data_IF_977461214133
#
_entry.id   IF_977461214133
#
_cell.length_a   1.000
_cell.length_b   1.000
_cell.length_c   1.000
_cell.angle_alpha   90.00
_cell.angle_beta   90.00
_cell.angle_gamma   90.00
#
_symmetry.space_group_name_H-M   'P 1'
#
loop_
_entity.id
_entity.type
_entity.pdbx_description
1 polymer ?
#
# COMPACT_ATOMS: atom_id res chain seq x y z
N UNK A 1 15.91 32.05 14.91
CA UNK A 1 15.43 30.28 14.39
C UNK A 1 15.58 29.49 15.56
N UNK A 2 14.73 28.75 16.63
CA UNK A 2 14.49 28.06 17.79
C UNK A 2 15.54 26.63 17.50
N UNK A 3 16.63 26.55 17.87
CA UNK A 3 16.66 25.42 17.69
C UNK A 3 16.18 24.42 19.08
N UNK A 4 15.64 23.60 18.89
CA UNK A 4 14.69 22.62 19.39
C UNK A 4 15.80 21.58 19.36
N UNK A 5 17.28 21.26 20.35
CA UNK A 5 17.27 20.23 20.49
C UNK A 5 16.63 18.85 20.60
N UNK A 6 15.90 17.99 20.07
CA UNK A 6 14.88 16.53 19.70
C UNK A 6 16.51 15.99 19.96
N UNK A 7 16.81 15.39 21.13
CA UNK A 7 17.50 13.87 20.61
C UNK A 7 17.26 12.86 20.23
N UNK A 8 17.38 12.94 18.51
CA UNK A 8 17.04 11.41 17.62
C UNK A 8 18.27 11.12 17.55
N UNK A 9 18.49 9.92 17.39
CA UNK A 9 19.94 9.11 16.53
C UNK A 9 19.60 9.24 15.06
N UNK A 10 20.35 10.54 14.34
CA UNK A 10 20.28 10.38 12.77
C UNK A 10 20.47 8.85 12.22
N UNK A 11 19.71 7.68 12.05
CA UNK A 11 20.55 6.44 11.79
C UNK A 11 21.34 7.05 10.23
N UNK A 12 21.22 7.59 9.24
CA UNK A 12 21.81 8.22 8.26
C UNK A 12 23.28 8.44 8.41
N UNK A 13 23.55 8.60 9.64
CA UNK A 13 25.10 9.04 10.14
C UNK A 13 25.85 7.99 9.83
N UNK A 14 25.33 7.07 10.07
CA UNK A 14 26.41 5.50 9.32
C UNK A 14 26.18 5.43 8.18
N UNK A 15 25.50 5.72 7.44
CA UNK A 15 25.45 5.77 6.36
C UNK A 15 26.67 5.97 5.07
N UNK A 16 27.03 5.24 4.48
CA UNK A 16 28.46 6.03 3.64
C UNK A 16 28.15 6.17 2.62
N UNK A 17 27.31 5.85 1.91
CA UNK A 17 26.39 6.63 1.02
C UNK A 17 26.22 8.13 1.06
N UNK A 18 25.58 8.42 2.13
CA UNK A 18 24.94 9.93 2.91
C UNK A 18 26.06 10.26 3.21
N UNK A 19 26.81 9.62 3.89
CA UNK A 19 28.54 10.89 4.38
C UNK A 19 29.12 10.89 2.78
N UNK A 20 28.94 10.47 1.74
CA UNK A 20 29.72 10.71 0.81
C UNK A 20 28.68 11.61 -0.05
N UNK A 21 27.77 11.50 -0.24
CA UNK A 21 26.97 13.19 -0.90
C UNK A 21 26.85 14.30 0.00
N UNK A 22 26.67 14.14 1.65
CA UNK A 22 27.03 15.29 2.09
C UNK A 22 28.61 16.05 1.99
N UNK A 23 29.69 15.34 1.53
CA UNK A 23 30.73 15.95 1.18
C UNK A 23 31.16 16.32 -0.28
N UNK A 24 30.18 15.49 -1.29
CA UNK A 24 30.25 16.00 -2.53
C UNK A 24 29.49 17.19 -2.88
N UNK A 25 28.12 17.53 -1.94
CA UNK A 25 27.78 18.83 -2.21
C UNK A 25 28.00 20.31 -1.05
N UNK A 26 28.17 19.79 -0.05
CA UNK A 26 29.05 20.50 0.81
C UNK A 26 27.61 20.57 2.06
N UNK A 27 27.41 20.67 2.72
CA UNK A 27 26.75 20.34 4.30
C UNK A 27 25.40 21.39 4.12
N UNK A 28 25.97 23.03 3.43
CA UNK A 28 25.28 24.06 3.70
C UNK A 28 24.38 23.69 2.09
N UNK A 29 24.67 23.27 1.53
CA UNK A 29 23.59 22.98 0.41
C UNK A 29 22.89 21.83 0.21
N UNK A 30 22.98 20.91 0.94
CA UNK A 30 21.99 19.32 0.95
C UNK A 30 21.57 19.13 2.37
N UNK A 31 20.24 18.89 2.75
CA UNK A 31 19.59 18.64 3.60
C UNK A 31 18.82 16.93 3.61
N UNK A 32 18.44 16.38 4.58
CA UNK A 32 17.90 15.20 4.23
C UNK A 32 16.46 15.95 4.64
N UNK A 33 14.92 15.35 4.09
CA UNK A 33 13.87 16.26 4.32
C UNK A 33 12.61 15.21 4.05
N UNK A 34 11.46 15.68 4.77
CA UNK A 34 10.32 14.79 4.19
C UNK A 34 10.00 13.55 5.39
N UNK A 35 9.93 12.37 4.45
CA UNK A 35 9.72 11.20 4.97
C UNK A 35 11.17 10.42 5.81
N UNK A 36 12.52 10.71 5.59
CA UNK A 36 12.98 10.22 6.26
C UNK A 36 13.39 11.10 7.89
N UNK A 37 13.34 11.95 7.91
CA UNK A 37 13.09 13.06 9.26
C UNK A 37 12.36 12.95 9.84
N UNK A 38 10.91 12.65 9.72
CA UNK A 38 9.68 12.52 10.43
C UNK A 38 10.18 10.99 10.61
N UNK A 39 10.16 9.78 10.11
CA UNK A 39 10.80 8.43 10.73
C UNK A 39 11.68 8.59 11.79
N UNK A 40 12.58 9.41 11.36
CA UNK A 40 14.04 9.37 12.47
C UNK A 40 13.17 10.06 13.90
N UNK A 41 12.50 10.98 13.95
CA UNK A 41 11.90 11.75 14.70
C UNK A 41 11.22 10.69 16.09
N UNK A 42 10.52 9.42 15.39
CA UNK A 42 9.61 8.25 16.07
C UNK A 42 11.00 7.52 16.32
N UNK A 43 12.37 7.54 16.51
CA UNK A 43 13.13 6.45 16.57
C UNK A 43 12.93 4.80 15.37
N UNK A 44 12.60 5.44 14.43
CA UNK A 44 12.08 4.83 13.74
C UNK A 44 13.29 5.00 12.16
N UNK A 45 13.62 3.86 11.10
CA UNK A 45 14.55 4.10 10.26
C UNK A 45 13.72 3.46 8.90
N UNK A 46 14.08 3.83 7.34
CA UNK A 46 13.65 4.20 6.48
C UNK A 46 14.60 4.10 5.49
N UNK A 47 14.82 3.22 4.12
CA UNK A 47 15.74 3.15 3.14
C UNK A 47 15.35 4.38 2.00
N UNK A 48 14.35 4.54 2.22
CA UNK A 48 13.71 6.12 1.25
C UNK A 48 14.17 7.05 1.85
N UNK A 49 15.44 7.62 1.16
CA UNK A 49 16.00 8.96 2.02
C UNK A 49 16.20 9.88 1.12
N UNK A 50 14.93 11.05 1.05
CA UNK A 50 14.59 11.77 0.76
C UNK A 50 15.52 13.48 0.76
N UNK A 51 16.12 13.74 -0.23
CA UNK A 51 17.29 15.53 -0.16
C UNK A 51 16.88 16.21 -0.65
N UNK A 52 16.47 17.42 -0.33
CA UNK A 52 16.33 19.04 -1.09
C UNK A 52 18.26 19.40 -0.94
N UNK A 53 18.31 19.80 -2.45
CA UNK A 53 19.42 20.12 -2.38
C UNK A 53 19.32 22.04 -3.18
N UNK A 54 20.15 22.76 -3.10
CA UNK A 54 20.91 23.79 -3.59
C UNK A 54 21.49 23.97 -5.10
N UNK A 55 21.50 22.93 -5.34
CA UNK A 55 22.08 23.46 -6.87
C UNK A 55 21.22 22.76 -8.42
N UNK A 56 21.38 23.12 -9.04
CA UNK A 56 20.10 22.64 -10.32
C UNK A 56 20.30 21.40 -10.69
N UNK A 57 19.50 20.60 -11.17
CA UNK A 57 19.91 19.56 -11.61
C UNK A 57 21.52 18.84 -12.43
N UNK A 58 21.41 19.61 -13.41
CA UNK A 58 22.33 19.58 -14.35
C UNK A 58 23.91 19.34 -13.76
N UNK A 59 24.34 20.32 -12.73
CA UNK A 59 25.08 20.40 -11.74
C UNK A 59 25.32 19.07 -10.53
N UNK A 60 24.09 18.51 -10.06
CA UNK A 60 24.20 17.95 -9.49
C UNK A 60 24.30 16.41 -10.23
N UNK A 61 24.06 16.48 -11.79
CA UNK A 61 24.45 14.91 -12.74
C UNK A 61 25.66 15.21 -12.47
N UNK A 62 26.64 16.41 -13.10
CA UNK A 62 28.29 16.53 -13.01
C UNK A 62 28.66 16.04 -12.00
N UNK A 63 28.35 16.30 -10.33
CA UNK A 63 28.89 16.00 -9.59
C UNK A 63 28.91 15.05 -9.06
N UNK A 64 28.39 14.18 -9.27
CA UNK A 64 27.65 12.55 -9.34
C UNK A 64 28.60 11.71 -10.26
N UNK A 65 28.66 11.80 -11.73
CA UNK A 65 29.41 11.35 -12.47
C UNK A 65 30.76 11.61 -12.16
N UNK A 66 31.26 12.99 -11.84
CA UNK A 66 32.65 13.12 -11.44
C UNK A 66 33.46 12.13 -9.99
N UNK A 67 32.36 11.52 -9.33
CA UNK A 67 32.56 11.07 -8.54
C UNK A 67 31.84 9.25 -8.37
N UNK A 68 32.07 9.18 -9.84
CA UNK A 68 31.54 7.41 -10.37
C UNK A 68 30.21 7.14 -9.43
N UNK A 69 29.34 8.24 -9.42
CA UNK A 69 28.20 7.85 -8.39
C UNK A 69 26.67 7.34 -9.47
N UNK A 70 26.45 6.02 -10.09
CA UNK A 70 25.14 5.66 -10.80
C UNK A 70 24.13 6.18 -10.33
N UNK A 71 23.53 7.15 -11.29
CA UNK A 71 21.60 7.66 -10.91
C UNK A 71 20.65 7.12 -12.16
N UNK A 72 20.04 7.42 -11.76
CA UNK A 72 18.83 7.75 -12.83
C UNK A 72 17.76 9.08 -13.01
N UNK A 73 17.89 9.64 -13.57
CA UNK A 73 17.02 11.20 -13.66
C UNK A 73 15.69 10.54 -14.21
N UNK A 74 14.34 10.21 -13.28
CA UNK A 74 13.16 10.01 -13.74
C UNK A 74 12.55 10.94 -13.83
N UNK A 75 13.13 12.07 -13.27
CA UNK A 75 12.47 13.56 -13.31
C UNK A 75 12.35 13.90 -15.09
N UNK A 76 10.77 14.15 -15.54
CA UNK A 76 10.16 14.92 -16.53
C UNK A 76 10.24 16.38 -16.09
N UNK A 77 11.16 16.94 -15.62
CA UNK A 77 12.08 18.16 -15.86
C UNK A 77 11.58 18.47 -13.92
N UNK A 78 11.44 17.63 -13.23
CA UNK A 78 11.18 18.33 -12.11
C UNK A 78 12.06 18.44 -10.84
N UNK A 79 13.38 17.59 -11.50
CA UNK A 79 14.51 17.83 -10.85
C UNK A 79 14.96 17.34 -9.61
N UNK A 80 14.85 15.65 -10.14
CA UNK A 80 14.58 15.09 -9.10
C UNK A 80 15.31 13.90 -9.79
N UNK A 81 16.60 13.22 -8.81
CA UNK A 81 17.86 12.17 -9.79
C UNK A 81 17.71 11.28 -8.25
N UNK A 82 17.44 10.29 -8.75
CA UNK A 82 17.46 9.16 -8.05
C UNK A 82 19.03 8.28 -7.74
N UNK A 83 19.64 7.65 -7.09
CA UNK A 83 20.44 6.97 -6.65
C UNK A 83 19.84 5.61 -5.78
N UNK A 84 20.45 4.51 -6.57
CA UNK A 84 20.35 3.31 -5.99
C UNK A 84 21.37 2.47 -5.71
N UNK A 85 21.29 2.28 -4.12
CA UNK A 85 22.12 1.12 -3.65
C UNK A 85 21.47 -0.25 -3.64
N UNK A 86 22.23 -1.12 -2.90
CA UNK A 86 21.90 -2.63 -2.35
C UNK A 86 20.66 -1.96 -1.21
N UNK A 87 21.12 -0.92 -0.48
CA UNK A 87 20.05 -1.02 1.10
C UNK A 87 19.33 0.32 0.72
N UNK A 88 19.63 0.90 -0.07
CA UNK A 88 19.03 2.43 -0.19
C UNK A 88 18.74 2.96 -1.33
N UNK A 89 17.09 3.78 -1.89
CA UNK A 89 16.91 4.44 -2.36
C UNK A 89 17.35 5.89 -1.87
N UNK A 90 17.82 6.61 -2.80
CA UNK A 90 18.25 8.13 -2.38
C UNK A 90 17.20 8.63 -3.78
N UNK A 91 16.80 9.58 -3.19
CA UNK A 91 16.23 11.04 -3.81
C UNK A 91 16.79 11.87 -3.77
N UNK A 92 17.56 12.77 -4.49
CA UNK A 92 18.20 14.08 -4.79
C UNK A 92 16.69 15.25 -5.44
N UNK A 93 16.28 15.91 -4.81
CA UNK A 93 15.78 17.06 -5.77
C UNK A 93 16.08 18.30 -5.07
N UNK A 94 16.67 19.07 -6.63
CA UNK A 94 17.06 20.28 -6.51
C UNK A 94 15.90 21.40 -6.02
N UNK A 95 16.15 22.70 -5.35
CA UNK A 95 14.91 23.13 -4.41
C UNK A 95 14.23 23.83 -5.30
N UNK A 96 13.26 24.12 -5.43
CA UNK A 96 12.08 24.57 -6.62
C UNK A 96 10.97 25.14 -6.26
N UNK A 97 10.55 26.14 -6.53
CA UNK A 97 8.74 26.93 -6.25
C UNK A 97 7.83 26.51 -7.33
N UNK A 98 6.82 26.19 -7.40
CA UNK A 98 5.99 26.02 -8.31
C UNK A 98 5.33 27.35 -9.21
N UNK A 99 5.84 27.85 -10.35
CA UNK A 99 5.71 28.80 -10.78
C UNK A 99 3.73 28.68 -11.70
N UNK A 100 3.60 27.51 -12.32
CA UNK A 100 2.09 27.18 -12.44
C UNK A 100 1.71 25.45 -11.74
N UNK A 101 0.72 25.84 -11.18
CA UNK A 101 -0.26 25.13 -10.17
C UNK A 101 -1.02 24.18 -10.39
N UNK A 102 -0.54 23.10 -10.99
CA UNK A 102 -1.90 21.97 -11.40
C UNK A 102 -1.40 20.54 -11.81
N UNK A 103 -1.60 19.49 -10.64
CA UNK A 103 -0.87 18.36 -10.16
C UNK A 103 0.46 18.00 -10.37
N UNK A 104 0.55 17.33 -11.61
CA UNK A 104 1.83 16.72 -12.38
C UNK A 104 2.41 17.58 -13.74
N UNK A 105 1.61 18.66 -14.10
CA UNK A 105 1.77 19.65 -14.98
C UNK A 105 2.40 20.86 -14.75
N UNK A 106 2.87 20.97 -13.13
CA UNK A 106 3.01 21.66 -12.88
C UNK A 106 4.87 22.41 -13.20
N UNK A 107 4.75 23.60 -13.97
CA UNK A 107 6.19 24.12 -14.47
C UNK A 107 7.06 24.74 -12.84
N UNK A 108 7.89 24.66 -12.88
CA UNK A 108 8.43 24.85 -11.41
C UNK A 108 9.90 25.44 -11.67
N UNK A 109 10.30 26.51 -11.08
CA UNK A 109 11.46 27.45 -10.90
C UNK A 109 12.44 26.98 -10.45
N UNK A 110 13.72 26.84 -10.45
CA UNK A 110 14.82 26.42 -9.21
C UNK A 110 14.40 27.36 -8.56
N UNK A 111 15.09 27.50 -6.92
CA UNK A 111 15.36 28.39 -6.53
C UNK A 111 16.74 28.40 -5.25
N UNK A 112 17.24 29.16 -4.44
CA UNK A 112 18.39 29.16 -3.47
C UNK A 112 18.06 29.02 -1.86
N UNK A 113 16.80 29.06 -1.78
CA UNK A 113 16.14 29.18 0.16
C UNK A 113 15.82 27.56 0.31
N UNK A 114 16.08 26.96 1.75
CA UNK A 114 15.27 25.82 2.03
C UNK A 114 13.57 26.03 2.58
N UNK A 115 13.60 27.31 3.30
CA UNK A 115 12.17 27.70 3.31
C UNK A 115 10.95 28.28 2.11
N UNK A 116 11.91 28.91 1.03
CA UNK A 116 10.88 28.36 0.18
C UNK A 116 10.38 27.23 -0.85
N UNK A 117 11.18 26.65 -0.51
CA UNK A 117 11.12 25.10 -0.89
C UNK A 117 10.16 24.52 0.15
N UNK A 118 10.49 24.78 1.52
CA UNK A 118 9.54 24.39 2.51
C UNK A 118 7.75 24.36 2.21
N UNK A 119 7.76 26.00 1.71
CA UNK A 119 6.31 26.71 1.41
C UNK A 119 5.59 25.88 0.53
N UNK A 120 6.15 25.14 -0.87
CA UNK A 120 5.62 24.42 -1.87
C UNK A 120 4.93 22.76 -1.37
N UNK A 121 5.70 22.47 0.34
CA UNK A 121 5.21 21.30 0.50
C UNK A 121 3.65 21.10 1.07
N UNK A 122 3.42 19.90 1.07
CA UNK A 122 1.97 19.67 1.40
C UNK A 122 1.41 20.28 2.96
N UNK A 123 2.19 19.25 4.23
CA UNK A 123 2.13 18.93 5.13
C UNK A 123 3.19 19.96 6.20
N UNK A 124 3.11 20.54 7.00
CA UNK A 124 4.35 21.23 8.17
C UNK A 124 5.37 20.22 8.88
N UNK A 125 4.45 18.64 9.25
CA UNK A 125 5.74 17.33 9.19
C UNK A 125 6.32 17.34 8.39
N UNK A 126 6.23 17.61 6.72
CA UNK A 126 6.47 17.32 5.77
C UNK A 126 7.54 17.86 5.32
N UNK A 127 7.91 19.15 5.80
CA UNK A 127 8.81 20.29 5.31
C UNK A 127 9.52 20.83 7.03
N UNK A 128 9.96 19.40 7.01
CA UNK A 128 11.37 19.43 8.26
C UNK A 128 12.54 18.50 7.80
N UNK A 129 13.47 19.85 7.77
CA UNK A 129 14.86 19.67 6.96
C UNK A 129 15.74 18.58 8.57
N UNK A 130 16.42 18.14 7.91
CA UNK A 130 17.78 17.66 8.76
C UNK A 130 19.25 17.79 7.79
N UNK A 131 20.50 18.21 8.77
CA UNK A 131 21.92 18.05 8.17
C UNK A 131 22.21 16.78 8.65
N UNK A 132 23.12 16.74 8.21
CA UNK A 132 24.23 15.27 8.76
C UNK A 132 24.44 14.90 10.32
N UNK A 133 24.36 15.55 11.16
CA UNK A 133 24.51 15.95 12.75
C UNK A 133 23.25 15.13 13.29
N UNK A 134 22.21 15.66 12.36
CA UNK A 134 20.64 15.43 12.81
C UNK A 134 20.05 17.02 13.39
N UNK A 135 20.59 18.09 13.18
CA UNK A 135 20.60 19.65 13.35
C UNK A 135 19.12 20.15 12.71
N UNK A 136 18.24 20.26 13.10
CA UNK A 136 16.85 20.36 12.30
C UNK A 136 16.94 22.24 12.10
N UNK A 137 16.41 21.91 10.70
CA UNK A 137 15.33 23.37 10.01
C UNK A 137 14.23 22.94 10.05
N UNK A 138 13.22 23.83 10.42
CA UNK A 138 11.75 23.68 10.42
C UNK A 138 11.28 25.10 10.81
N UNK A 139 10.88 25.66 9.47
CA UNK A 139 10.10 27.06 9.23
C UNK A 139 8.96 26.80 9.69
N UNK A 140 8.14 25.33 9.83
CA UNK A 140 6.77 25.73 9.70
C UNK A 140 6.37 24.59 10.82
N UNK A 141 7.19 24.55 12.26
CA UNK A 141 6.79 23.99 13.32
C UNK A 141 6.47 22.75 13.37
N UNK A 142 6.81 21.91 12.38
CA UNK A 142 6.54 20.69 11.71
C UNK A 142 6.74 19.33 12.83
N UNK A 143 7.46 19.43 13.62
CA UNK A 143 7.90 18.71 14.77
C UNK A 143 7.10 18.82 15.85
N UNK A 144 6.43 20.02 15.98
CA UNK A 144 5.87 20.49 17.31
C UNK A 144 3.93 19.82 16.51
N UNK A 145 3.69 20.02 15.29
CA UNK A 145 2.88 19.24 14.83
C UNK A 145 2.77 17.77 15.12
N UNK A 146 4.26 17.13 14.81
CA UNK A 146 4.60 15.56 14.79
C UNK A 146 4.43 15.34 16.45
N UNK A 147 4.67 15.61 16.61
CA UNK A 147 4.61 15.47 18.57
C UNK A 147 3.11 15.33 18.95
N UNK A 148 2.30 16.45 18.49
CA UNK A 148 0.61 16.72 18.60
C UNK A 148 0.08 15.63 17.68
N UNK A 149 0.49 14.65 16.69
CA UNK A 149 0.03 14.14 15.67
C UNK A 149 -1.23 15.06 14.82
N UNK A 150 -0.57 15.79 14.73
CA UNK A 150 -1.64 16.83 14.13
C UNK A 150 -1.17 17.37 12.57
N UNK A 151 -1.71 16.83 11.54
CA UNK A 151 -1.50 16.75 10.06
C UNK A 151 -2.34 18.59 9.69
N UNK A 152 -1.17 19.15 9.67
CA UNK A 152 -1.56 20.63 9.36
C UNK A 152 -0.90 20.98 7.99
N UNK A 153 -1.46 21.66 6.86
CA UNK A 153 -1.07 22.20 5.56
C UNK A 153 -0.54 23.07 6.08
N UNK A 154 0.42 23.65 5.14
CA UNK A 154 1.62 25.19 5.34
C UNK A 154 0.45 25.68 4.45
N UNK A 155 0.39 27.23 4.87
CA UNK A 155 -0.79 27.84 4.55
C UNK A 155 -1.81 27.52 4.62
N UNK A 156 -2.67 28.48 3.86
CA UNK A 156 -4.23 28.39 3.45
C UNK A 156 -4.41 26.61 2.72
N UNK A 157 -5.20 25.57 3.78
CA UNK A 157 -5.44 24.48 3.29
C UNK A 157 -6.00 24.18 1.64
N UNK A 158 -7.20 25.10 1.44
CA UNK A 158 -7.64 25.46 0.28
C UNK A 158 -7.26 25.53 -1.43
N UNK A 159 -5.89 26.19 -1.22
CA UNK A 159 -5.36 26.65 -1.50
C UNK A 159 -4.00 25.61 -2.27
N UNK A 160 -3.68 24.99 -1.17
CA UNK A 160 -2.76 23.55 -1.16
C UNK A 160 -3.59 22.75 -1.76
N UNK A 161 -5.11 22.44 -1.87
CA UNK A 161 -5.83 21.63 -2.39
C UNK A 161 -5.87 21.73 -3.76
N UNK A 162 -5.91 22.98 -4.09
CA UNK A 162 -6.51 23.36 -5.20
C UNK A 162 -4.97 23.07 -6.11
N UNK A 163 -3.93 22.98 -5.97
CA UNK A 163 -2.26 23.28 -6.53
C UNK A 163 -2.54 21.77 -6.87
N UNK A 164 -2.70 20.63 -6.32
CA UNK A 164 -2.58 19.38 -6.04
C UNK A 164 -3.45 18.50 -5.14
N UNK A 165 -5.14 18.04 -5.87
CA UNK A 165 -6.13 17.43 -5.49
C UNK A 165 -5.07 16.15 -4.83
N UNK A 166 -4.63 15.68 -4.98
CA UNK A 166 -3.74 13.86 -4.33
C UNK A 166 -3.90 14.31 -3.09
N UNK A 167 -3.61 15.38 -2.11
CA UNK A 167 -3.32 16.27 -0.98
C UNK A 167 -4.20 15.81 -0.17
N UNK A 168 -5.69 15.62 -0.66
CA UNK A 168 -6.52 15.31 -0.13
C UNK A 168 -6.48 13.75 0.56
N UNK A 169 -6.28 13.24 0.09
CA UNK A 169 -6.09 11.64 -0.07
C UNK A 169 -4.81 11.40 0.62
N UNK A 170 -3.67 12.42 0.57
CA UNK A 170 -2.50 12.24 1.15
C UNK A 170 -2.69 13.04 2.55
N UNK A 171 -3.14 13.33 3.00
CA UNK A 171 -4.19 13.87 4.96
C UNK A 171 -4.29 12.92 5.27
N UNK A 172 -5.66 11.99 4.33
CA UNK A 172 -6.31 10.84 5.26
C UNK A 172 -5.39 10.18 5.23
N UNK A 173 -5.05 9.53 4.11
CA UNK A 173 -3.34 9.05 4.70
C UNK A 173 -2.98 9.16 6.02
N UNK A 174 -2.51 10.18 5.97
CA UNK A 174 -1.35 10.80 7.46
C UNK A 174 -2.32 10.82 8.81
N UNK A 175 -3.24 10.90 8.67
CA UNK A 175 -4.58 11.04 9.66
C UNK A 175 -4.25 9.51 10.04
N UNK A 176 -4.43 8.60 9.18
CA UNK A 176 -4.57 7.00 9.91
C UNK A 176 -3.11 7.01 10.20
N UNK A 177 -2.03 7.68 9.54
CA UNK A 177 -0.80 7.14 10.01
C UNK A 177 -0.55 7.48 11.53
N UNK A 178 -0.90 8.75 11.77
CA UNK A 178 -0.26 9.45 12.86
C UNK A 178 -1.14 9.65 14.21
N UNK A 179 -2.72 10.00 13.57
CA UNK A 179 -3.46 10.53 14.42
C UNK A 179 -4.73 9.76 14.92
N UNK A 180 -5.02 9.09 15.93
CA UNK A 180 -5.67 8.03 16.66
C UNK A 180 -7.09 9.02 17.40
N UNK A 181 -7.41 9.65 17.62
CA UNK A 181 -8.37 10.81 17.88
C UNK A 181 -8.86 11.77 17.10
N UNK A 182 -10.21 12.48 17.83
CA UNK A 182 -10.40 13.73 17.11
C UNK A 182 -9.83 14.78 17.64
N UNK A 183 -9.09 14.74 18.57
CA UNK A 183 -8.38 16.10 19.27
C UNK A 183 -7.05 16.75 18.27
N UNK A 184 -6.70 15.08 18.00
CA UNK A 184 -5.46 15.21 16.93
C UNK A 184 -5.50 16.00 15.76
N UNK A 185 -6.80 16.22 15.40
CA UNK A 185 -7.19 16.55 13.98
C UNK A 185 -7.37 17.77 13.71
N UNK A 186 -6.83 18.87 13.27
CA UNK A 186 -6.53 20.24 12.43
C UNK A 186 -7.49 20.46 11.93
N UNK A 187 -8.82 21.15 12.56
CA UNK A 187 -10.06 21.31 12.05
C UNK A 187 -9.77 22.08 11.11
N UNK A 188 -8.96 23.48 10.90
CA UNK A 188 -8.87 24.31 9.40
C UNK A 188 -8.65 23.41 8.33
N UNK A 189 -7.55 22.10 8.71
CA UNK A 189 -7.08 21.09 7.59
C UNK A 189 -7.97 19.81 7.09
N UNK A 190 -8.85 19.45 7.99
CA UNK A 190 -9.91 18.30 8.21
C UNK A 190 -11.53 19.52 7.22
N UNK A 191 -11.79 20.26 7.61
CA UNK A 191 -12.62 20.74 7.25
C UNK A 191 -12.52 21.26 5.51
N UNK A 192 -11.31 21.72 5.20
CA UNK A 192 -11.30 22.36 4.03
C UNK A 192 -11.11 20.76 3.16
N UNK A 193 -10.63 19.65 3.82
CA UNK A 193 -10.82 18.55 2.78
C UNK A 193 -11.98 18.08 2.86
N UNK A 194 -12.68 17.92 3.50
CA UNK A 194 -14.32 17.61 3.75
C UNK A 194 -15.06 17.75 2.26
N UNK A 195 -14.83 19.70 2.65
CA UNK A 195 -15.57 20.35 1.77
C UNK A 195 -15.11 20.11 -0.20
N UNK A 196 -13.82 19.82 -0.18
CA UNK A 196 -13.21 19.63 -1.60
C UNK A 196 -13.42 18.30 -1.63
N UNK A 197 -13.89 17.57 -1.04
CA UNK A 197 -13.12 16.10 -1.09
C UNK A 197 -14.16 15.19 -2.67
N UNK A 198 -14.86 15.98 -3.14
CA UNK A 198 -15.14 15.46 -4.70
C UNK A 198 -14.16 15.72 -5.83
N UNK A 199 -13.20 16.39 -5.46
CA UNK A 199 -12.16 16.61 -6.03
C UNK A 199 -11.20 15.48 -6.70
N UNK A 200 -11.52 14.79 -5.80
CA UNK A 200 -10.47 13.18 -6.13
C UNK A 200 -10.57 12.33 -7.18
N UNK A 201 -12.07 12.92 -8.04
CA UNK A 201 -12.94 12.44 -9.40
C UNK A 201 -11.91 12.72 -10.63
N UNK A 202 -11.06 14.39 -10.20
CA UNK A 202 -10.05 14.61 -11.59
C UNK A 202 -8.89 13.77 -11.31
N UNK A 203 -8.27 12.78 -10.17
CA UNK A 203 -7.37 12.29 -10.61
C UNK A 203 -6.99 10.52 -11.13
N UNK A 204 -5.84 10.76 -11.64
CA UNK A 204 -6.44 9.57 -12.20
C UNK A 204 -5.91 8.42 -11.21
N UNK A 205 -6.83 7.78 -11.63
CA UNK A 205 -6.76 6.21 -11.15
C UNK A 205 -5.64 5.28 -10.32
N UNK A 206 -4.70 5.63 -11.22
CA UNK A 206 -3.37 4.88 -10.16
C UNK A 206 -2.57 5.83 -9.13
N UNK A 207 -2.93 7.30 -9.16
CA UNK A 207 -2.55 8.26 -8.42
C UNK A 207 -3.82 7.82 -6.56
N UNK A 208 -4.86 8.22 -7.35
CA UNK A 208 -5.52 7.20 -6.23
C UNK A 208 -5.63 5.92 -5.45
N UNK A 209 -5.42 4.63 -6.42
CA UNK A 209 -5.05 3.85 -5.87
C UNK A 209 -3.67 3.32 -4.83
N UNK A 210 -2.55 4.65 -4.80
CA UNK A 210 -0.90 4.53 -4.63
C UNK A 210 -1.44 4.92 -2.80
N UNK A 211 -2.20 6.11 -3.04
CA UNK A 211 -2.33 6.94 -1.62
C UNK A 211 -3.61 6.04 -0.78
N UNK A 212 -4.76 5.29 -1.70
CA UNK A 212 -5.75 4.24 -0.95
C UNK A 212 -4.68 3.00 -0.37
N UNK A 213 -4.22 2.45 -0.98
CA UNK A 213 -3.24 1.57 -0.85
C UNK A 213 -2.63 2.01 0.57
N UNK A 214 -1.88 2.90 0.52
CA UNK A 214 -1.08 3.61 1.89
C UNK A 214 -2.17 3.56 3.03
N UNK A 215 -3.08 4.41 2.92
CA UNK A 215 -4.22 4.70 4.06
C UNK A 215 -4.64 3.20 4.42
N UNK A 216 -5.11 1.87 3.20
CA UNK A 216 -5.59 0.69 3.98
C UNK A 216 -4.19 0.09 4.77
N UNK A 217 -2.77 0.32 4.39
CA UNK A 217 -2.05 -0.56 5.19
C UNK A 217 -1.64 0.64 6.43
N UNK A 218 -2.35 1.41 6.94
CA UNK A 218 -1.90 2.75 8.19
C UNK A 218 -2.29 2.08 8.97
N UNK A 219 -1.83 2.28 10.31
CA UNK A 219 -1.65 2.16 11.78
C UNK A 219 -3.25 2.04 12.04
N UNK A 220 -3.75 3.70 11.78
CA UNK A 220 -5.52 4.11 12.45
C UNK A 220 -6.39 4.16 11.33
N UNK A 221 -6.27 3.20 9.88
CA UNK A 221 -7.51 2.92 8.79
C UNK A 221 -8.42 2.66 9.37
N UNK A 222 -9.27 2.74 10.57
CA UNK A 222 -10.37 2.50 10.95
C UNK A 222 -10.85 4.09 11.74
N UNK A 223 -10.25 4.40 12.30
CA UNK A 223 -10.05 6.39 12.81
C UNK A 223 -10.53 6.97 11.31
N UNK A 224 -9.39 6.71 10.46
CA UNK A 224 -9.75 7.59 9.29
C UNK A 224 -11.13 7.30 8.26
N UNK A 225 -11.61 5.86 8.78
CA UNK A 225 -12.61 5.43 7.80
C UNK A 225 -13.77 6.43 8.23
N UNK A 226 -13.64 6.11 9.73
CA UNK A 226 -14.46 6.84 10.64
C UNK A 226 -15.16 8.03 10.10
N UNK A 227 -13.96 8.73 9.90
CA UNK A 227 -14.01 10.31 9.64
C UNK A 227 -15.03 10.78 8.28
N UNK A 228 -14.38 9.67 7.46
CA UNK A 228 -14.87 9.42 6.12
C UNK A 228 -16.06 9.16 6.02
N UNK A 229 -16.37 8.25 6.57
CA UNK A 229 -17.91 7.80 6.54
C UNK A 229 -18.78 8.52 7.40
N UNK A 230 -18.51 9.24 8.58
CA UNK A 230 -19.47 10.47 8.93
C UNK A 230 -19.67 11.30 8.16
N UNK A 231 -18.73 11.69 7.19
CA UNK A 231 -18.87 12.97 6.02
C UNK A 231 -19.58 12.42 4.65
N UNK A 232 -20.20 10.79 4.43
CA UNK A 232 -20.63 10.58 3.45
C UNK A 232 -19.13 10.20 2.24
N UNK A 233 -17.71 9.97 2.65
CA UNK A 233 -16.61 10.64 1.43
C UNK A 233 -16.60 9.14 1.25
N UNK A 234 -16.77 8.04 1.80
CA UNK A 234 -16.04 6.45 1.47
C UNK A 234 -16.53 6.45 0.15
N UNK A 235 -18.04 6.51 -0.10
CA UNK A 235 -18.47 5.84 -1.63
C UNK A 235 -17.42 6.75 -3.00
N UNK A 236 -16.47 7.78 -2.62
CA UNK A 236 -15.95 8.93 -3.68
C UNK A 236 -14.55 7.66 -3.62
N UNK A 237 -14.29 6.55 -2.88
CA UNK A 237 -12.89 6.26 -2.66
C UNK A 237 -13.74 4.49 -3.57
N UNK A 238 -14.60 4.10 -3.16
CA UNK A 238 -14.93 3.00 -3.64
C UNK A 238 -16.28 2.77 -3.50
N UNK A 239 -17.35 2.86 -4.65
CA UNK A 239 -18.38 2.68 -4.68
C UNK A 239 -19.19 1.60 -3.94
N UNK A 240 -19.77 1.64 -2.63
CA UNK A 240 -20.37 0.90 -1.77
C UNK A 240 -19.47 0.54 -0.52
N UNK A 241 -18.27 1.38 -0.01
CA UNK A 241 -17.94 1.76 0.85
C UNK A 241 -18.55 2.06 2.21
N UNK A 242 -19.44 2.95 1.78
CA UNK A 242 -20.42 3.93 2.91
C UNK A 242 -21.31 2.31 3.97
N UNK A 243 -21.28 1.32 3.21
CA UNK A 243 -22.41 0.37 3.61
C UNK A 243 -21.80 -0.59 4.90
N UNK A 244 -20.51 -0.09 4.64
CA UNK A 244 -19.67 -0.36 6.51
C UNK A 244 -20.01 -0.06 7.43
N UNK A 245 -20.79 -1.12 8.10
CA UNK A 245 -20.80 -0.68 9.77
C UNK A 245 -19.56 -0.52 10.67
N UNK A 246 -19.69 0.01 11.38
CA UNK A 246 -18.92 0.63 12.68
C UNK A 246 -18.11 -0.13 12.87
N UNK A 247 -18.70 -0.84 13.64
CA UNK A 247 -17.59 -2.04 13.79
C UNK A 247 -16.79 -2.61 13.01
N UNK A 248 -17.43 -2.82 11.53
CA UNK A 248 -16.35 -3.84 10.83
C UNK A 248 -15.61 -2.42 10.34
N UNK A 249 -15.40 -1.00 10.30
CA UNK A 249 -14.57 -0.13 9.95
C UNK A 249 -13.37 -0.20 11.20
N UNK A 250 -13.99 -0.43 12.51
CA UNK A 250 -12.84 -0.48 13.90
C UNK A 250 -12.22 -2.03 13.59
N UNK A 251 -12.73 -2.96 13.08
CA UNK A 251 -11.91 -3.97 13.36
C UNK A 251 -10.81 -4.18 12.03
N UNK A 252 -10.71 -3.44 11.10
CA UNK A 252 -9.87 -3.24 10.20
C UNK A 252 -8.29 -2.82 10.65
N UNK A 253 -8.41 -2.28 11.85
CA UNK A 253 -6.69 -2.08 12.74
C UNK A 253 -6.72 -3.50 12.93
N UNK A 254 -7.29 -4.12 13.37
CA UNK A 254 -6.56 -5.77 14.05
C UNK A 254 -6.63 -7.09 12.65
N UNK A 255 -6.81 -6.25 11.29
CA UNK A 255 -6.19 -7.31 10.40
C UNK A 255 -4.40 -7.09 10.31
N UNK A 256 -4.33 -7.92 9.35
CA UNK A 256 -2.51 -7.60 8.90
C UNK A 256 -3.15 -6.11 8.16
N UNK A 257 -1.51 -6.03 8.21
CA UNK A 257 -1.26 -5.00 7.39
C UNK A 257 -1.03 -5.46 5.58
N UNK A 258 -1.88 -6.09 4.81
CA UNK A 258 -1.38 -6.68 3.69
C UNK A 258 -2.57 -6.34 2.81
N UNK A 259 -2.19 -5.41 1.73
CA UNK A 259 -3.37 -5.36 0.73
C UNK A 259 -4.86 -6.06 0.41
N UNK A 260 -3.79 -7.31 0.13
CA UNK A 260 -4.99 -7.85 -0.46
C UNK A 260 -6.39 -8.68 0.83
N UNK A 261 -5.31 -8.77 1.68
CA UNK A 261 -6.12 -9.29 3.25
C UNK A 261 -7.46 -8.10 3.82
N UNK A 262 -6.94 -6.82 3.28
CA UNK A 262 -7.59 -5.78 3.76
C UNK A 262 -8.87 -5.59 2.82
N UNK A 263 -8.63 -5.71 1.44
CA UNK A 263 -9.30 -5.21 0.10
C UNK A 263 -10.44 -6.87 0.34
N UNK A 264 -10.02 -7.57 0.49
CA UNK A 264 -10.98 -8.88 0.72
C UNK A 264 -11.97 -8.84 1.92
N UNK A 265 -11.04 -8.25 2.45
CA UNK A 265 -12.24 -7.95 4.22
C UNK A 265 -13.31 -6.85 3.62
N UNK A 266 -12.77 -5.69 2.80
CA UNK A 266 -13.90 -4.69 2.73
C UNK A 266 -14.92 -4.91 1.88
N UNK A 267 -14.62 -6.20 0.98
CA UNK A 267 -15.54 -6.86 -0.29
C UNK A 267 -16.19 -7.74 0.29
N UNK A 268 -16.05 -8.34 1.63
CA UNK A 268 -16.56 -9.48 2.02
C UNK A 268 -18.03 -8.63 3.23
N UNK A 269 -17.60 -7.67 3.81
CA UNK A 269 -18.34 -6.98 4.77
C UNK A 269 -19.57 -5.88 4.02
N UNK A 270 -18.94 -5.71 2.88
CA UNK A 270 -19.88 -4.57 1.85
C UNK A 270 -20.38 -5.04 0.71
N UNK A 271 -20.40 -6.57 0.69
CA UNK A 271 -20.63 -7.43 -0.44
C UNK A 271 -20.79 -6.57 -2.07
N UNK A 272 -19.58 -5.56 -1.91
CA UNK A 272 -18.98 -5.11 -3.04
C UNK A 272 -18.49 -6.10 -4.39
N UNK A 273 -19.06 -5.42 -5.37
CA UNK A 273 -18.46 -6.58 -7.02
C UNK A 273 -16.79 -6.21 -7.04
N UNK A 274 -16.17 -7.51 -7.52
CA UNK A 274 -14.63 -7.18 -7.54
C UNK A 274 -14.71 -5.79 -8.73
N UNK A 275 -15.80 -6.28 -9.98
CA UNK A 275 -15.86 -5.14 -10.96
C UNK A 275 -15.89 -3.51 -10.76
N UNK A 276 -16.45 -3.40 -10.06
CA UNK A 276 -16.36 -2.05 -9.02
C UNK A 276 -15.25 -1.26 -8.77
N UNK A 277 -14.55 -3.07 -7.83
CA UNK A 277 -13.35 -2.03 -7.10
C UNK A 277 -12.25 -1.18 -8.57
N UNK A 278 -12.32 -1.83 -9.63
CA UNK A 278 -11.84 -1.17 -10.70
C UNK A 278 -11.90 0.09 -11.27
N UNK A 279 -13.21 0.45 -10.73
CA UNK A 279 -14.06 1.50 -11.56
C UNK A 279 -12.93 2.51 -11.01
N UNK A 280 -12.91 2.56 -9.38
CA UNK A 280 -12.16 4.06 -8.52
C UNK A 280 -10.63 3.26 -8.35
N UNK A 281 -10.21 1.90 -8.25
CA UNK A 281 -8.87 1.90 -8.06
C UNK A 281 -8.29 0.49 -8.93
N UNK A 282 -7.09 1.11 -9.63
CA UNK A 282 -6.66 0.22 -10.45
C UNK A 282 -5.64 -1.13 -9.87
N UNK A 283 -6.76 -2.60 -9.76
CA UNK A 283 -5.81 -3.43 -9.14
C UNK A 283 -5.30 -4.12 -10.14
N UNK A 284 -4.00 -4.87 -9.89
CA UNK A 284 -3.33 -5.40 -11.18
C UNK A 284 -3.89 -6.65 -11.47
N UNK A 285 -3.06 -7.33 -12.67
CA UNK A 285 -4.65 -8.45 -13.10
C UNK A 285 -4.47 -9.84 -11.67
N UNK A 286 -2.78 -10.11 -11.26
CA UNK A 286 -2.52 -10.81 -10.45
C UNK A 286 -3.04 -11.05 -9.40
N UNK A 287 -3.23 -9.81 -8.33
CA UNK A 287 -4.35 -9.47 -7.15
C UNK A 287 -5.63 -9.45 -7.50
N UNK A 288 -6.38 -9.05 -8.96
CA UNK A 288 -7.33 -9.31 -9.26
C UNK A 288 -8.11 -11.35 -9.13
N UNK A 289 -7.34 -11.16 -9.81
CA UNK A 289 -7.21 -13.35 -9.54
C UNK A 289 -7.42 -14.16 -8.35
N UNK A 290 -6.65 -13.37 -7.71
CA UNK A 290 -5.92 -13.79 -6.47
C UNK A 290 -7.40 -13.64 -5.45
N UNK A 291 -8.02 -12.18 -5.57
CA UNK A 291 -8.84 -11.77 -5.03
C UNK A 291 -10.39 -12.76 -5.12
N UNK A 292 -10.71 -12.97 -6.61
CA UNK A 292 -11.27 -13.55 -7.09
C UNK A 292 -11.39 -15.08 -6.02
N UNK A 293 -10.21 -15.68 -6.14
CA UNK A 293 -10.37 -17.13 -5.80
C UNK A 293 -9.85 -16.90 -3.85
N UNK A 294 -9.79 -15.75 -3.29
CA UNK A 294 -9.95 -15.35 -2.03
C UNK A 294 -11.59 -15.69 -2.02
N UNK A 295 -12.62 -14.63 -3.12
CA UNK A 295 -14.08 -14.82 -2.69
C UNK A 295 -14.81 -15.66 -3.03
N UNK A 296 -14.37 -16.42 -3.97
CA UNK A 296 -14.94 -17.39 -4.70
C UNK A 296 -15.16 -18.87 -3.95
N UNK A 297 -14.39 -18.95 -2.70
CA UNK A 297 -14.67 -19.70 -1.66
C UNK A 297 -15.69 -19.45 -0.84
N UNK A 298 -16.86 -20.44 -1.05
CA UNK A 298 -18.32 -20.27 -0.83
C UNK A 298 -18.50 -20.94 0.56
N UNK A 299 -19.11 -20.09 1.94
CA UNK A 299 -19.33 -20.72 3.24
C UNK A 299 -17.98 -20.82 4.01
N UNK A 300 -18.02 -20.96 4.81
CA UNK A 300 -17.04 -21.34 6.18
C UNK A 300 -16.21 -22.78 5.80
N UNK A 301 -14.96 -22.82 5.94
CA UNK A 301 -14.22 -24.07 5.89
C UNK A 301 -14.54 -24.46 7.47
N UNK A 302 -15.21 -26.02 7.86
CA UNK A 302 -15.63 -26.49 8.72
C UNK A 302 -14.95 -27.41 9.14
N UNK A 303 -14.65 -28.12 8.00
CA UNK A 303 -14.08 -29.59 8.41
C UNK A 303 -12.39 -29.66 7.59
N UNK A 304 -11.44 -30.46 8.22
CA UNK A 304 -10.71 -30.85 7.43
C UNK A 304 -10.35 -31.51 6.00
N UNK A 305 -11.66 -32.02 5.97
CA UNK A 305 -11.74 -32.18 4.25
C UNK A 305 -12.04 -31.25 3.38
N UNK A 306 -12.57 -30.09 3.87
CA UNK A 306 -13.34 -28.73 3.42
C UNK A 306 -11.42 -28.22 3.08
N UNK A 307 -10.60 -28.07 4.68
CA UNK A 307 -9.38 -27.41 3.69
C UNK A 307 -8.76 -28.30 3.21
N UNK A 308 -8.95 -29.68 2.73
CA UNK A 308 -8.00 -30.01 1.61
C UNK A 308 -8.22 -30.23 0.28
N UNK A 309 -9.71 -29.83 0.09
CA UNK A 309 -10.37 -29.43 -0.95
C UNK A 309 -10.38 -28.06 -1.37
N UNK A 310 -10.47 -27.24 -0.02
CA UNK A 310 -10.09 -25.70 -1.01
C UNK A 310 -8.65 -25.54 -1.33
N UNK A 311 -7.64 -26.07 -0.29
CA UNK A 311 -6.12 -25.84 -0.46
C UNK A 311 -5.74 -26.58 -1.95
N UNK A 312 -6.53 -27.90 -2.23
CA UNK A 312 -6.18 -28.35 -4.01
C UNK A 312 -6.77 -27.41 -4.58
N UNK A 313 -7.81 -26.58 -4.63
CA UNK A 313 -8.24 -26.10 -5.98
C UNK A 313 -7.56 -24.71 -5.77
N UNK A 314 -7.14 -24.32 -4.67
CA UNK A 314 -7.07 -22.72 -4.70
C UNK A 314 -5.93 -22.41 -4.39
N UNK A 315 -4.97 -23.27 -4.06
CA UNK A 315 -3.38 -23.23 -3.38
C UNK A 315 -3.34 -23.08 -2.16
N UNK A 316 -2.46 -23.00 -1.01
CA UNK A 316 -2.32 -22.69 0.34
C UNK A 316 -2.38 -21.21 0.38
N UNK A 317 -2.21 -20.49 0.21
CA UNK A 317 -2.34 -18.89 0.52
C UNK A 317 -3.45 -18.45 0.35
N UNK A 318 -4.26 -18.74 -0.93
CA UNK A 318 -5.95 -18.36 -1.19
C UNK A 318 -6.55 -19.00 0.24
N UNK A 319 -6.17 -19.72 0.16
CA UNK A 319 -7.51 -20.80 0.86
C UNK A 319 -6.70 -20.63 2.74
N UNK A 320 -5.72 -20.41 3.25
CA UNK A 320 -5.41 -20.04 4.25
C UNK A 320 -5.81 -18.47 4.59
N UNK A 321 -5.85 -17.63 3.22
CA UNK A 321 -6.45 -16.20 3.47
C UNK A 321 -7.63 -16.21 3.72
N UNK A 322 -8.48 -16.96 3.11
CA UNK A 322 -10.05 -16.63 3.33
C UNK A 322 -10.49 -17.64 4.21
N UNK A 323 -9.80 -18.59 5.27
CA UNK A 323 -10.64 -19.21 6.73
C UNK A 323 -9.83 -18.17 7.62
N UNK A 324 -8.60 -17.79 7.69
CA UNK A 324 -8.55 -16.52 8.48
C UNK A 324 -9.66 -15.15 8.65
N UNK A 325 -9.66 -14.70 7.10
CA UNK A 325 -10.45 -13.99 7.24
C UNK A 325 -11.98 -13.83 7.68
N UNK A 326 -12.46 -15.08 6.98
CA UNK A 326 -14.02 -15.80 8.08
C UNK A 326 -13.80 -16.00 9.33
N UNK A 327 -13.29 -16.50 9.74
CA UNK A 327 -13.05 -16.75 11.12
C UNK A 327 -13.19 -15.21 12.07
N UNK A 328 -12.33 -14.39 11.45
CA UNK A 328 -12.05 -12.78 11.87
C UNK A 328 -13.37 -12.23 11.80
N UNK A 329 -13.96 -12.34 10.41
CA UNK A 329 -15.29 -11.37 10.19
C UNK A 329 -16.55 -12.07 11.57
N UNK A 330 -16.59 -13.48 11.47
CA UNK A 330 -17.44 -14.18 11.81
C UNK A 330 -17.12 -14.40 13.50
N UNK A 331 -16.20 -13.87 14.14
CA UNK A 331 -15.75 -13.80 15.10
C UNK A 331 -15.45 -15.24 15.54
N UNK A 332 -14.94 -15.85 14.92
CA UNK A 332 -15.00 -17.40 15.61
C UNK A 332 -13.60 -17.93 15.62
N UNK A 333 -13.15 -18.94 17.01
CA UNK A 333 -11.98 -18.85 17.70
C UNK A 333 -11.01 -19.63 15.78
N UNK A 334 -9.50 -19.39 15.62
CA UNK A 334 -9.52 -20.24 14.92
C UNK A 334 -9.36 -22.16 14.97
N UNK A 335 -9.47 -23.03 14.43
CA UNK A 335 -9.20 -24.87 14.35
C UNK A 335 -7.48 -24.68 14.31
N UNK A 336 -7.32 -25.14 15.01
CA UNK A 336 -5.71 -25.72 14.81
C UNK A 336 -5.82 -27.02 13.71
N UNK A 337 -6.57 -27.71 13.56
CA UNK A 337 -6.64 -29.23 13.28
C UNK A 337 -6.68 -28.59 11.68
N UNK A 338 -7.49 -28.03 11.25
CA UNK A 338 -8.21 -26.89 9.76
C UNK A 338 -6.93 -26.36 9.97
N UNK A 339 -6.04 -25.57 10.41
CA UNK A 339 -5.65 -24.80 10.09
C UNK A 339 -3.72 -25.60 9.58
N UNK A 340 -3.64 -26.35 10.56
CA UNK A 340 -2.61 -27.47 10.53
C UNK A 340 -2.58 -28.24 9.13
N UNK A 341 -4.00 -28.67 8.11
CA UNK A 341 -4.02 -29.48 7.17
C UNK A 341 -4.11 -28.33 6.16
N UNK A 342 -3.99 -27.04 6.29
CA UNK A 342 -4.56 -25.64 5.35
C UNK A 342 -2.67 -25.55 5.01
N UNK A 343 -1.32 -25.88 6.05
CA UNK A 343 -0.16 -25.70 5.99
C UNK A 343 0.67 -26.61 5.64
N UNK A 344 0.56 -28.25 5.94
CA UNK A 344 1.08 -29.34 5.92
C UNK A 344 0.57 -30.10 4.85
N UNK A 345 -0.56 -30.02 4.82
CA UNK A 345 -1.08 -31.57 3.92
C UNK A 345 -0.73 -30.79 2.58
N UNK A 346 -0.10 -31.79 1.63
CA UNK A 346 0.02 -32.24 0.42
C UNK A 346 -0.65 -32.72 -0.63
N UNK A 347 -1.12 -32.04 -1.84
CA UNK A 347 -2.22 -32.52 -2.79
C UNK A 347 -1.56 -33.78 -3.40
N UNK A 348 -2.51 -35.38 -3.19
CA UNK A 348 -2.07 -36.52 -3.96
C UNK A 348 -2.29 -36.26 -5.59
N UNK A 349 -1.55 -36.62 -6.64
CA UNK A 349 -1.71 -36.56 -7.35
C UNK A 349 -3.36 -37.69 -8.03
N UNK A 350 -3.69 -37.34 -8.81
CA UNK A 350 -5.03 -38.16 -9.38
C UNK A 350 -4.11 -39.51 -9.75
N UNK A 351 -4.67 -40.23 -9.69
CA UNK A 351 -4.55 -42.34 -9.99
C UNK A 351 -4.51 -42.26 -11.48
N UNK A 352 -5.34 -41.30 -11.79
CA UNK A 352 -5.21 -42.15 -13.40
C UNK A 352 -4.82 -40.72 -14.25
N UNK A 353 -4.76 -40.90 -15.76
CA UNK A 353 -4.41 -39.84 -16.55
C UNK A 353 -5.03 -40.09 -18.03
N UNK A 354 -4.54 -39.50 -18.77
CA UNK A 354 -5.23 -38.88 -20.06
C UNK A 354 -5.19 -40.29 -21.13
N UNK A 355 -4.15 -41.01 -20.64
CA UNK A 355 -4.16 -42.73 -21.47
C UNK A 355 -4.54 -43.61 -21.04
N UNK A 356 -4.92 -43.43 -19.82
CA UNK A 356 -6.67 -44.57 -18.88
C UNK A 356 -7.39 -43.97 -19.77
N UNK A 357 -7.56 -42.52 -19.88
CA UNK A 357 -9.16 -42.38 -20.46
C UNK A 357 -9.25 -42.77 -21.68
N UNK A 358 -8.19 -42.20 -22.68
CA UNK A 358 -8.35 -42.53 -24.04
C UNK A 358 -8.37 -44.16 -24.48
N UNK A 359 -7.70 -45.06 -23.11
CA UNK A 359 -7.76 -46.58 -23.41
C UNK A 359 -9.38 -47.18 -22.82
N UNK A 360 -9.72 -46.31 -22.03
CA UNK A 360 -11.19 -46.68 -22.05
C UNK A 360 -12.23 -46.85 -22.57
N UNK A 361 -12.31 -45.30 -22.76
CA UNK A 361 -13.34 -44.54 -23.58
C UNK A 361 -13.55 -43.84 -25.30
N UNK A 362 -12.11 -44.13 -25.63
CA UNK A 362 -11.57 -44.61 -26.91
C UNK A 362 -12.11 -43.27 -27.93
N UNK A 363 -11.87 -42.32 -26.72
CA UNK A 363 -12.39 -40.75 -27.40
C UNK A 363 -11.28 -39.58 -27.36
N UNK A 364 -11.06 -38.56 -28.20
CA UNK A 364 -9.68 -38.20 -28.70
C UNK A 364 -9.87 -36.37 -28.19
N UNK A 365 -8.84 -35.98 -28.17
CA UNK A 365 -9.00 -34.40 -28.16
C UNK A 365 -9.54 -33.82 -26.42
N UNK A 366 -10.37 -32.56 -27.11
CA UNK A 366 -11.14 -32.38 -25.64
C UNK A 366 -11.67 -32.61 -24.85
N UNK A 367 -12.62 -34.02 -25.39
CA UNK A 367 -13.24 -34.84 -24.65
C UNK A 367 -12.19 -35.80 -23.30
N UNK A 368 -11.03 -35.72 -23.30
CA UNK A 368 -10.29 -36.08 -22.74
C UNK A 368 -10.71 -35.99 -21.04
N UNK A 369 -10.28 -34.42 -21.36
CA UNK A 369 -10.29 -33.25 -20.14
C UNK A 369 -11.45 -32.98 -19.46
N UNK A 370 -12.73 -33.29 -20.33
CA UNK A 370 -14.07 -33.44 -19.83
C UNK A 370 -14.22 -34.53 -18.90
N UNK A 371 -13.76 -35.53 -19.21
CA UNK A 371 -13.95 -37.20 -18.54
C UNK A 371 -13.20 -36.69 -17.53
N UNK A 372 -11.53 -36.39 -17.53
CA UNK A 372 -10.64 -36.47 -16.35
C UNK A 372 -11.45 -35.73 -15.50
N UNK A 373 -11.95 -34.27 -15.90
CA UNK A 373 -12.63 -33.34 -14.56
C UNK A 373 -13.19 -33.87 -14.24
N UNK A 374 -14.41 -34.81 -14.66
CA UNK A 374 -15.41 -34.96 -14.43
C UNK A 374 -14.96 -36.23 -12.82
N UNK A 375 -13.99 -36.81 -13.17
CA UNK A 375 -13.76 -38.18 -12.41
C UNK A 375 -12.83 -37.52 -11.10
N UNK A 376 -12.14 -36.35 -11.76
CA UNK A 376 -11.50 -35.67 -10.46
C UNK A 376 -12.02 -34.95 -9.33
N UNK A 377 -13.42 -34.19 -10.00
CA UNK A 377 -14.20 -33.83 -9.16
C UNK A 377 -15.07 -34.55 -8.10
N UNK A 378 -14.96 -36.42 -8.23
CA UNK A 378 -15.19 -37.36 -7.85
C UNK A 378 -14.59 -37.72 -6.95
N UNK A 379 -13.43 -37.99 -7.25
CA UNK A 379 -12.72 -38.49 -6.41
C UNK A 379 -12.17 -36.82 -5.45
N UNK A 380 -11.95 -36.01 -5.78
CA UNK A 380 -11.72 -34.81 -4.80
C UNK A 380 -13.13 -34.88 -3.54
N UNK A 381 -14.40 -35.28 -3.92
CA UNK A 381 -15.55 -35.73 -3.35
C UNK A 381 -15.41 -36.55 -2.33
N UNK A 382 -14.51 -37.56 -2.43
CA UNK A 382 -14.44 -39.32 -1.76
C UNK A 382 -13.02 -38.46 -0.98
N UNK A 383 -12.87 -37.43 -0.63
CA UNK A 383 -11.92 -36.81 0.25
C UNK A 383 -10.09 -37.30 -0.10
N UNK A 384 -9.99 -37.53 -1.54
CA UNK A 384 -8.52 -37.78 -2.17
C UNK A 384 -8.14 -39.28 -1.76
N UNK A 385 -9.02 -40.08 -1.23
CA UNK A 385 -8.89 -41.49 -1.06
C UNK A 385 -9.05 -42.80 -2.10
N UNK A 386 -9.90 -42.33 -2.91
CA UNK A 386 -10.48 -43.55 -4.29
C UNK A 386 -8.72 -44.05 -4.95
N UNK A 387 -8.72 -45.22 -4.99
CA UNK A 387 -8.02 -45.97 -5.17
C UNK A 387 -7.61 -45.56 -7.04
N UNK A 388 -6.16 -46.26 -7.60
CA UNK A 388 -6.56 -46.35 -8.95
C UNK A 388 -7.40 -47.29 -9.62
N UNK A 389 -7.50 -48.58 -8.97
CA UNK A 389 -8.49 -49.46 -9.20
C UNK A 389 -10.01 -48.57 -9.52
N UNK A 390 -10.54 -48.16 -8.22
CA UNK A 390 -11.64 -47.70 -7.91
C UNK A 390 -11.70 -46.68 -9.28
N UNK A 391 -10.95 -45.28 -9.69
CA UNK A 391 -11.07 -44.10 -10.15
C UNK A 391 -11.29 -44.83 -11.94
N UNK A 392 -10.54 -45.92 -12.30
CA UNK A 392 -10.63 -46.67 -13.30
C UNK A 392 -12.12 -47.41 -13.65
N UNK A 393 -12.99 -48.07 -12.16
CA UNK A 393 -13.83 -48.76 -12.13
C UNK A 393 -15.09 -47.46 -12.40
N UNK A 394 -15.00 -46.17 -11.95
CA UNK A 394 -15.49 -44.63 -11.97
C UNK A 394 -15.28 -44.70 -13.74
N UNK A 395 -14.40 -44.61 -13.97
CA UNK A 395 -14.05 -44.41 -15.37
C UNK A 395 -14.75 -44.93 -16.22
N UNK A 396 -15.05 -46.08 -16.43
CA UNK A 396 -15.68 -47.09 -17.31
C UNK A 396 -17.33 -47.11 -17.16
N UNK A 397 -17.64 -46.71 -15.78
CA UNK A 397 -19.43 -45.84 -15.38
C UNK A 397 -19.97 -45.31 -15.76
N UNK A 398 -18.60 -44.02 -16.45
CA UNK A 398 -19.21 -42.99 -16.82
C UNK A 398 -19.37 -42.72 -18.12
#
# INVERSE_FOLDING_TARGET
MRNKKIKFVPFWKKNNLVLKLFNIFGEKNIKLVGGAVRVALNNTKTNDLDFAINMRPDLVKQKLEKNNIKFKDKSKGHGTISIFSKDDVIELTSLRKDIKTFGRKAKVGFINSFEEDAKRRDFTINSIYSDLEGNLFDPFDGVKDLEKNKIKFIGIPTNRIKEDNLRLLRYFRFVGTYASNEQQLHLKSLNACIENFSKIKTLSKERVQIEFNKLLLSKNVGFTFSILKKHNLLNFLIDGLQKMSNKSINSLNKLPKEKIIRIAYLIKVTKIKTADLNKNIKISKSNVVKLQNILSIKGLIKSENEAKINKYYYGEEVALTNYKLNQFINKKKVNNKILNVLKTWTAPKLPINGDDVIKYKKINGKEIGIVLSKIERWWVKNCFLPTRKECLKKLKSI
#
